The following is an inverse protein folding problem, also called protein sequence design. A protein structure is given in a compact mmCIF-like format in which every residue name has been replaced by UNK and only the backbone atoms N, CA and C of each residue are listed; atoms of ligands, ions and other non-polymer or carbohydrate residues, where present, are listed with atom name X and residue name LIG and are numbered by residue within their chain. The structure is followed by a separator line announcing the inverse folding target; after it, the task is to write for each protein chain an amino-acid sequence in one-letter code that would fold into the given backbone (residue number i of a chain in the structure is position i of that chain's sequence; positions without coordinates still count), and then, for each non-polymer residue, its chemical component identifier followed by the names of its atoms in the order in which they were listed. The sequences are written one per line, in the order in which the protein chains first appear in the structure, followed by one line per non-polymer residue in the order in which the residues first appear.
data_IF_505507162398
#
_entry.id   IF_505507162398
#
_cell.length_a   1.000
_cell.length_b   1.000
_cell.length_c   1.000
_cell.angle_alpha   90.00
_cell.angle_beta   90.00
_cell.angle_gamma   90.00
#
_symmetry.space_group_name_H-M   'P 1'
#
loop_
_entity.id
_entity.type
_entity.pdbx_description
1 polymer ?
#
# COMPACT_ATOMS: atom_id res chain seq x y z
N UNK A 1 20.63 -11.08 10.96
CA UNK A 1 20.03 -10.00 10.24
C UNK A 1 18.33 -10.08 11.44
N UNK A 2 17.94 -8.83 11.71
CA UNK A 2 16.00 -9.30 11.77
C UNK A 2 15.49 -8.89 10.66
N UNK A 3 14.94 -10.02 10.98
CA UNK A 3 13.88 -10.17 10.02
C UNK A 3 12.81 -9.27 10.18
N UNK A 4 12.62 -7.99 9.65
CA UNK A 4 11.78 -6.84 9.85
C UNK A 4 10.48 -7.51 9.09
N UNK A 5 10.17 -8.58 8.90
CA UNK A 5 9.00 -9.42 8.51
C UNK A 5 9.53 -10.92 9.02
N UNK A 6 8.55 -11.22 9.94
CA UNK A 6 7.97 -12.94 9.92
C UNK A 6 8.32 -13.38 8.68
N UNK A 7 8.53 -14.81 8.43
CA UNK A 7 8.08 -15.91 7.44
C UNK A 7 7.06 -15.78 6.62
N UNK A 8 5.72 -15.98 7.81
CA UNK A 8 4.31 -15.77 7.53
C UNK A 8 3.61 -14.73 6.87
N UNK A 9 4.40 -13.03 7.49
CA UNK A 9 3.97 -11.98 6.52
C UNK A 9 4.29 -12.17 5.33
N UNK A 10 5.57 -12.20 5.38
CA UNK A 10 6.75 -12.48 3.86
C UNK A 10 5.65 -13.00 2.84
N UNK A 11 5.32 -13.86 3.34
CA UNK A 11 4.17 -15.23 2.30
C UNK A 11 3.08 -14.72 2.18
N UNK A 12 2.25 -13.84 3.02
CA UNK A 12 0.81 -13.23 3.04
C UNK A 12 1.35 -12.00 2.01
N UNK A 13 2.37 -11.13 2.47
CA UNK A 13 2.96 -10.21 1.01
C UNK A 13 2.91 -10.66 -0.50
N UNK A 14 3.67 -11.94 -0.28
CA UNK A 14 4.05 -12.27 -1.74
C UNK A 14 2.56 -12.92 -2.31
N UNK A 15 1.61 -13.73 -1.37
CA UNK A 15 1.02 -14.18 -2.42
C UNK A 15 -0.37 -12.89 -2.93
N UNK A 16 -0.36 -11.92 -2.16
CA UNK A 16 -1.03 -10.87 -2.94
C UNK A 16 -0.15 -10.38 -4.00
N UNK A 17 1.18 -10.61 -4.41
CA UNK A 17 2.26 -10.11 -5.29
C UNK A 17 1.98 -10.86 -6.36
N UNK A 18 1.28 -12.41 -6.04
CA UNK A 18 0.90 -13.36 -6.53
C UNK A 18 -1.00 -13.40 -7.45
N UNK A 19 -1.33 -11.98 -6.97
CA UNK A 19 -2.46 -11.66 -7.59
C UNK A 19 -3.86 -12.54 -6.68
N UNK A 20 -3.16 -12.97 -5.41
CA UNK A 20 -4.20 -13.84 -4.29
C UNK A 20 -4.74 -12.89 -3.29
N UNK A 21 -5.69 -12.00 -3.86
CA UNK A 21 -6.32 -11.02 -2.96
C UNK A 21 -6.79 -11.83 -1.53
N UNK A 22 -6.84 -12.78 -1.47
CA UNK A 22 -7.51 -13.41 0.17
C UNK A 22 -6.37 -13.08 1.11
N UNK A 23 -5.29 -13.08 0.22
CA UNK A 23 -4.02 -12.21 1.92
C UNK A 23 -4.17 -11.32 1.92
N UNK A 24 -4.75 -9.95 1.38
CA UNK A 24 -4.89 -8.74 1.59
C UNK A 24 -4.70 -8.08 3.21
N UNK A 25 -5.61 -8.54 3.78
CA UNK A 25 -6.18 -8.44 5.16
C UNK A 25 -4.84 -8.52 6.14
N UNK A 26 -4.12 -9.89 5.72
CA UNK A 26 -2.95 -9.97 6.48
C UNK A 26 -1.69 -9.11 6.26
N UNK A 27 -1.46 -9.18 4.63
CA UNK A 27 -0.31 -8.64 4.19
C UNK A 27 -0.48 -6.71 4.53
N UNK A 28 -1.95 -6.03 4.74
CA UNK A 28 -1.83 -4.79 5.44
C UNK A 28 -1.51 -5.28 6.71
N UNK A 29 -2.19 -5.90 7.42
CA UNK A 29 -1.75 -5.67 9.39
C UNK A 29 0.12 -5.90 9.49
N UNK A 30 0.56 -6.45 8.46
CA UNK A 30 1.88 -6.39 8.89
C UNK A 30 2.58 -5.30 8.09
N UNK A 31 2.06 -4.67 6.85
CA UNK A 31 2.78 -3.55 6.40
C UNK A 31 2.44 -2.43 7.75
N UNK A 32 1.26 -2.22 8.43
CA UNK A 32 0.71 -1.35 9.64
C UNK A 32 1.64 -1.38 10.91
N UNK A 33 1.96 -2.68 11.00
CA UNK A 33 2.63 -3.24 12.11
C UNK A 33 4.18 -3.13 11.94
N UNK A 34 4.68 -2.83 10.45
CA UNK A 34 6.11 -3.29 10.70
C UNK A 34 6.76 -1.32 10.02
N UNK A 35 5.77 -1.28 8.50
CA UNK A 35 6.42 0.27 8.23
C UNK A 35 6.23 1.44 9.11
N UNK A 36 5.36 1.83 10.22
CA UNK A 36 5.82 2.59 11.16
C UNK A 36 7.19 2.79 12.09
N UNK A 37 7.51 1.65 12.03
CA UNK A 37 8.73 0.91 12.85
C UNK A 37 10.39 0.84 12.11
N UNK A 38 10.15 0.91 10.65
CA UNK A 38 11.21 0.72 10.05
C UNK A 38 11.53 1.60 9.26
N UNK A 39 10.62 1.91 8.49
CA UNK A 39 10.42 2.68 6.96
C UNK A 39 9.96 1.58 6.21
N UNK A 40 9.26 2.88 4.89
CA UNK A 40 8.39 2.03 4.25
C UNK A 40 9.59 1.43 3.25
N UNK A 41 10.48 2.09 3.45
CA UNK A 41 12.28 1.68 2.48
C UNK A 41 13.32 0.52 2.97
N UNK A 42 12.54 -0.07 3.82
CA UNK A 42 13.36 -0.78 4.68
C UNK A 42 13.51 -2.28 4.23
N UNK A 43 12.53 -2.52 3.40
CA UNK A 43 12.64 -3.69 2.23
C UNK A 43 11.10 -3.46 1.15
N UNK A 44 11.50 -4.33 0.30
CA UNK A 44 11.01 -4.56 -0.71
C UNK A 44 9.74 -4.66 -0.63
N UNK A 45 9.13 -5.63 0.36
CA UNK A 45 7.96 -5.84 0.56
C UNK A 45 7.08 -5.01 0.81
N UNK A 46 7.41 -4.05 1.84
CA UNK A 46 6.80 -2.94 2.56
C UNK A 46 6.72 -2.21 1.22
N UNK A 47 7.33 -1.48 0.36
CA UNK A 47 7.64 -0.70 -0.89
C UNK A 47 6.61 -0.75 -1.78
N UNK A 48 6.25 -2.75 -2.02
CA UNK A 48 5.13 -2.99 -2.64
C UNK A 48 3.72 -2.73 -2.19
N UNK A 49 3.61 -3.03 -0.77
CA UNK A 49 2.42 -3.04 0.10
C UNK A 49 1.90 -1.29 -0.18
N UNK A 50 3.17 -0.88 0.23
CA UNK A 50 2.67 0.75 -0.44
C UNK A 50 1.95 1.86 -1.48
N UNK A 51 2.59 0.80 -2.63
CA UNK A 51 2.03 0.54 -3.90
C UNK A 51 0.13 0.04 -3.97
N UNK A 52 0.22 -0.75 -3.56
CA UNK A 52 -1.02 -1.20 -3.38
C UNK A 52 -1.68 -0.62 -2.99
N UNK A 53 -1.40 -0.15 -1.42
CA UNK A 53 -2.32 0.52 -0.38
C UNK A 53 -2.65 1.63 -0.86
N UNK A 54 -1.59 2.33 -1.49
CA UNK A 54 -1.78 4.18 -2.27
C UNK A 54 -2.98 4.53 -2.61
N UNK A 55 -3.89 5.29 -2.02
CA UNK A 55 -5.11 5.96 -3.04
C UNK A 55 -5.26 5.77 -4.15
N UNK A 56 -5.96 4.98 -5.44
CA UNK A 56 -6.06 5.33 -6.54
C UNK A 56 -6.66 6.48 -5.95
N UNK A 57 -6.12 7.66 -6.96
CA UNK A 57 -6.60 8.85 -7.30
C UNK A 57 -7.99 8.63 -7.75
N UNK A 58 -9.17 9.23 -7.99
CA UNK A 58 -10.65 9.20 -8.15
C UNK A 58 -10.46 10.47 -9.60
N UNK A 59 -9.84 9.98 -10.56
CA UNK A 59 -9.11 11.22 -11.61
C UNK A 59 -10.72 12.20 -11.96
N UNK A 60 -11.83 11.00 -11.51
CA UNK A 60 -13.37 11.74 -12.26
C UNK A 60 -13.29 12.93 -10.73
N UNK A 61 -12.99 12.73 -9.90
CA UNK A 61 -13.39 13.64 -8.54
C UNK A 61 -12.10 15.15 -8.85
N UNK A 62 -11.01 14.56 -8.99
CA UNK A 62 -9.97 15.51 -9.72
C UNK A 62 -10.48 16.54 -10.61
N UNK A 63 -10.89 15.80 -11.94
CA UNK A 63 -11.46 16.35 -12.88
C UNK A 63 -12.75 17.84 -12.32
N UNK A 64 -13.51 17.09 -11.30
CA UNK A 64 -14.63 17.98 -11.43
C UNK A 64 -14.28 19.04 -10.25
N UNK A 65 -13.55 18.83 -9.43
CA UNK A 65 -12.50 19.96 -8.86
C UNK A 65 -11.99 20.97 -9.38
N UNK A 66 -10.94 20.52 -10.51
CA UNK A 66 -10.19 21.38 -11.14
C UNK A 66 -11.52 22.42 -12.29
N UNK A 67 -12.26 21.46 -12.57
CA UNK A 67 -13.92 22.47 -13.03
C UNK A 67 -14.27 23.61 -12.11
N UNK A 68 -14.49 23.32 -10.67
CA UNK A 68 -15.48 24.53 -9.87
C UNK A 68 -14.46 24.98 -9.92
N UNK A 69 -13.06 24.76 -9.85
CA UNK A 69 -11.84 26.05 -9.51
C UNK A 69 -11.50 26.71 -10.19
N UNK A 70 -11.72 26.51 -11.73
CA UNK A 70 -11.75 27.11 -12.93
C UNK A 70 -12.92 28.22 -13.30
N UNK A 71 -14.29 27.80 -12.31
CA UNK A 71 -15.37 28.17 -12.70
C UNK A 71 -15.75 29.54 -11.94
N UNK A 72 -14.49 29.63 -10.74
CA UNK A 72 -14.66 30.47 -9.62
C UNK A 72 -13.35 31.62 -9.90
N UNK A 73 -12.61 31.46 -10.88
CA UNK A 73 -11.57 32.25 -11.59
C UNK A 73 -12.03 33.01 -12.65
#
# INVERSE_FOLDING_TARGET
MSEILTEVERNAILAVARVDKTYLPKAREAFDRVAPRHGVESCIELQFMAEVLAPVPDLMLRSQYRAAVLKQS
#
